data_IF_483085904220
#
_entry.id   IF_483085904220
#
_cell.length_a   1.000
_cell.length_b   1.000
_cell.length_c   1.000
_cell.angle_alpha   90.00
_cell.angle_beta   90.00
_cell.angle_gamma   90.00
#
_symmetry.space_group_name_H-M   'P 1'
#
loop_
_entity.id
_entity.type
_entity.pdbx_description
1 polymer ?
#
# COMPACT_ATOMS: atom_id res chain seq x y z
N UNK A 1 -57.16 -14.34 -33.39
CA UNK A 1 -55.72 -15.05 -33.89
C UNK A 1 -55.04 -14.38 -32.68
N UNK A 2 -54.73 -15.69 -32.35
CA UNK A 2 -53.67 -15.64 -30.88
C UNK A 2 -52.72 -15.83 -31.64
N UNK A 3 -51.60 -15.41 -30.93
CA UNK A 3 -50.12 -15.41 -30.42
C UNK A 3 -49.36 -15.47 -31.51
N UNK A 4 -48.21 -14.77 -31.11
CA UNK A 4 -47.18 -14.60 -32.59
C UNK A 4 -46.34 -16.36 -31.98
N UNK A 5 -46.93 -17.62 -32.93
CA UNK A 5 -45.92 -18.91 -32.57
C UNK A 5 -45.07 -18.32 -33.45
N UNK A 6 -43.84 -18.50 -32.09
CA UNK A 6 -42.80 -18.54 -32.02
C UNK A 6 -41.93 -20.09 -33.09
N UNK A 7 -41.64 -19.73 -34.33
CA UNK A 7 -41.03 -21.50 -34.93
C UNK A 7 -40.01 -22.16 -33.86
N UNK A 8 -40.50 -23.28 -33.91
CA UNK A 8 -39.75 -24.44 -32.61
C UNK A 8 -37.83 -24.10 -33.17
N UNK A 9 -37.81 -23.89 -34.34
CA UNK A 9 -36.19 -23.39 -34.30
C UNK A 9 -35.97 -22.09 -33.95
N UNK A 10 -36.39 -21.50 -33.80
CA UNK A 10 -35.76 -20.31 -32.99
C UNK A 10 -35.69 -20.24 -31.20
N UNK A 11 -36.92 -21.13 -30.72
CA UNK A 11 -36.71 -21.86 -29.64
C UNK A 11 -35.39 -22.80 -29.28
N UNK A 12 -34.96 -23.65 -30.20
CA UNK A 12 -34.29 -24.71 -30.11
C UNK A 12 -32.70 -23.92 -30.70
N UNK A 13 -32.52 -22.96 -31.44
CA UNK A 13 -31.26 -22.46 -31.52
C UNK A 13 -31.35 -21.42 -30.36
N UNK A 14 -32.51 -20.66 -29.87
CA UNK A 14 -31.70 -19.73 -27.98
C UNK A 14 -31.88 -21.27 -27.28
N UNK A 15 -32.34 -22.39 -27.45
CA UNK A 15 -31.62 -22.81 -25.78
C UNK A 15 -30.68 -23.53 -25.77
N UNK A 16 -30.48 -23.66 -27.01
CA UNK A 16 -28.17 -23.63 -27.50
C UNK A 16 -27.56 -22.76 -26.94
N UNK A 17 -28.19 -21.35 -27.21
CA UNK A 17 -27.51 -20.15 -26.81
C UNK A 17 -27.30 -20.04 -25.48
N UNK A 18 -28.81 -20.76 -24.36
CA UNK A 18 -28.96 -20.21 -23.49
C UNK A 18 -27.75 -21.21 -22.85
N UNK A 19 -27.44 -22.31 -23.15
CA UNK A 19 -26.50 -23.22 -22.65
C UNK A 19 -24.94 -22.78 -22.37
N UNK A 20 -24.99 -21.19 -23.03
CA UNK A 20 -23.43 -20.89 -22.89
C UNK A 20 -24.14 -19.67 -21.93
N UNK A 21 -25.10 -19.34 -21.64
CA UNK A 21 -25.57 -18.12 -20.87
C UNK A 21 -26.30 -18.37 -19.36
N UNK A 22 -26.49 -19.35 -19.59
CA UNK A 22 -26.44 -20.09 -17.63
C UNK A 22 -24.94 -20.43 -17.70
N UNK A 23 -24.22 -19.11 -16.68
CA UNK A 23 -23.57 -18.94 -15.83
C UNK A 23 -23.21 -20.29 -15.44
N UNK A 24 -21.93 -21.28 -15.62
CA UNK A 24 -21.53 -21.65 -15.02
C UNK A 24 -21.30 -21.78 -13.52
N UNK A 25 -22.49 -22.21 -12.68
CA UNK A 25 -22.04 -22.78 -11.14
C UNK A 25 -20.53 -22.62 -11.31
N UNK A 26 -20.00 -22.05 -10.46
CA UNK A 26 -18.40 -21.17 -10.47
C UNK A 26 -18.07 -22.59 -9.21
N UNK A 27 -17.84 -24.02 -10.61
CA UNK A 27 -17.12 -24.92 -9.69
C UNK A 27 -15.83 -24.57 -8.86
N UNK A 28 -16.58 -25.15 -7.77
CA UNK A 28 -14.91 -24.35 -6.65
C UNK A 28 -14.02 -24.60 -6.64
N UNK A 29 -12.86 -23.89 -7.29
CA UNK A 29 -11.84 -24.36 -7.73
C UNK A 29 -11.28 -25.76 -7.19
N UNK A 30 -9.97 -26.13 -7.57
CA UNK A 30 -9.85 -27.89 -7.35
C UNK A 30 -9.47 -28.41 -5.59
N UNK A 31 -9.99 -27.40 -5.25
CA UNK A 31 -9.74 -27.99 -3.17
C UNK A 31 -11.16 -27.40 -2.27
N UNK A 32 -11.39 -28.66 -2.03
CA UNK A 32 -11.96 -29.13 -1.08
C UNK A 32 -12.44 -27.87 0.08
N UNK A 33 -13.39 -27.44 0.70
CA UNK A 33 -13.55 -26.33 1.94
C UNK A 33 -12.67 -26.11 2.79
N UNK A 34 -12.54 -26.80 3.18
CA UNK A 34 -11.41 -27.70 4.34
C UNK A 34 -9.71 -27.46 4.03
N UNK A 35 -9.54 -27.27 2.88
CA UNK A 35 -7.79 -27.88 2.50
C UNK A 35 -7.24 -26.83 1.85
N UNK A 36 -9.05 -25.77 1.50
CA UNK A 36 -8.51 -24.49 1.20
C UNK A 36 -7.94 -23.32 2.52
N UNK A 37 -8.81 -23.63 3.37
CA UNK A 37 -8.88 -23.20 4.90
C UNK A 37 -7.31 -23.44 5.26
N UNK A 38 -6.88 -24.95 5.73
CA UNK A 38 -5.23 -25.04 5.96
C UNK A 38 -4.39 -24.81 4.98
N UNK A 39 -4.84 -24.53 3.56
CA UNK A 39 -3.53 -23.80 2.66
C UNK A 39 -3.84 -22.36 2.80
N UNK A 40 -4.85 -21.67 3.11
CA UNK A 40 -4.96 -20.37 3.21
C UNK A 40 -4.04 -19.77 4.56
N UNK A 41 -4.21 -21.13 5.92
CA UNK A 41 -3.54 -20.18 6.80
C UNK A 41 -2.07 -20.99 7.09
N UNK A 42 -1.50 -21.68 6.29
CA UNK A 42 -0.30 -22.05 6.36
C UNK A 42 0.12 -20.68 5.29
N UNK A 43 -0.14 -20.40 3.87
CA UNK A 43 -0.29 -19.21 3.21
C UNK A 43 0.12 -17.75 4.11
N UNK A 44 -0.95 -17.51 4.85
CA UNK A 44 -0.71 -16.88 6.37
C UNK A 44 0.29 -16.77 7.18
N UNK A 45 0.71 -17.50 7.77
CA UNK A 45 2.11 -17.75 8.31
C UNK A 45 3.52 -17.97 7.41
N UNK A 46 3.67 -18.21 6.37
CA UNK A 46 4.55 -18.37 5.24
C UNK A 46 4.93 -16.61 4.84
N UNK A 47 3.61 -16.22 4.96
CA UNK A 47 3.80 -14.49 4.06
C UNK A 47 3.88 -13.63 5.19
N UNK A 48 2.88 -13.63 6.11
CA UNK A 48 2.62 -12.40 7.17
C UNK A 48 3.77 -12.88 8.26
N UNK A 49 4.53 -13.73 8.64
CA UNK A 49 4.55 -14.43 9.12
C UNK A 49 6.29 -14.29 9.77
N UNK A 50 6.65 -15.11 8.37
CA UNK A 50 7.59 -15.05 7.73
C UNK A 50 8.14 -14.30 6.57
N UNK A 51 7.52 -13.25 6.17
CA UNK A 51 7.97 -12.70 5.21
C UNK A 51 7.99 -13.18 3.59
N UNK A 52 7.75 -14.77 3.32
CA UNK A 52 8.28 -15.14 2.07
C UNK A 52 7.75 -14.27 1.17
N UNK A 53 8.06 -14.30 -0.14
CA UNK A 53 7.24 -14.38 -1.48
C UNK A 53 6.19 -15.04 -1.82
N UNK A 54 5.58 -14.62 -2.77
CA UNK A 54 4.42 -15.76 -2.92
C UNK A 54 5.31 -16.94 -4.04
N UNK A 55 6.24 -16.35 -4.72
CA UNK A 55 6.67 -17.66 -5.42
C UNK A 55 7.59 -18.47 -4.47
N UNK A 56 8.25 -18.16 -3.38
CA UNK A 56 8.75 -18.99 -2.49
C UNK A 56 7.91 -19.52 -1.53
N UNK A 57 7.16 -19.01 -1.28
CA UNK A 57 5.47 -20.31 -0.93
C UNK A 57 5.24 -21.20 -1.77
N UNK A 58 4.77 -20.78 -3.00
CA UNK A 58 4.39 -21.72 -3.84
C UNK A 58 5.55 -23.00 -4.65
N UNK A 59 6.63 -22.44 -3.79
CA UNK A 59 7.79 -23.60 -3.82
C UNK A 59 7.79 -24.66 -2.54
N UNK A 60 7.53 -23.84 -1.60
CA UNK A 60 7.59 -24.65 -0.15
C UNK A 60 6.53 -25.67 -0.34
N UNK A 61 4.99 -25.04 -0.75
CA UNK A 61 4.43 -25.89 -0.68
C UNK A 61 3.83 -26.23 -1.79
N UNK A 62 4.44 -26.45 -2.43
CA UNK A 62 4.65 -27.49 -4.06
C UNK A 62 3.08 -26.73 -4.61
N UNK A 63 2.60 -25.36 -4.80
CA UNK A 63 1.73 -25.22 -4.82
C UNK A 63 1.09 -24.33 -5.97
N UNK A 64 0.46 -23.70 -7.20
CA UNK A 64 0.39 -22.69 -7.94
C UNK A 64 0.48 -21.51 -7.36
N UNK A 65 1.89 -20.50 -8.16
CA UNK A 65 2.03 -18.88 -7.52
C UNK A 65 0.71 -18.28 -7.16
N UNK A 66 -0.40 -18.23 -8.41
CA UNK A 66 -1.50 -17.72 -8.62
C UNK A 66 -2.42 -18.05 -7.56
N UNK A 67 -2.68 -19.30 -7.52
CA UNK A 67 -3.55 -20.23 -6.09
C UNK A 67 -2.83 -19.57 -4.29
N UNK A 68 -1.06 -19.36 -4.65
CA UNK A 68 -1.18 -18.51 -3.39
C UNK A 68 -1.11 -17.02 -3.27
N UNK A 69 -1.03 -16.07 -4.23
CA UNK A 69 -1.39 -14.87 -4.56
C UNK A 69 -3.01 -14.75 -4.48
N UNK A 70 -4.25 -15.52 -4.83
CA UNK A 70 -5.07 -15.28 -4.40
C UNK A 70 -5.87 -15.62 -3.00
N UNK A 71 -4.62 -16.01 -2.16
CA UNK A 71 -5.14 -16.54 -1.01
C UNK A 71 -4.30 -15.59 0.09
N UNK A 72 -3.56 -14.61 -0.62
CA UNK A 72 -2.68 -13.53 -0.02
C UNK A 72 -3.76 -12.39 0.07
N UNK A 73 -4.39 -12.48 -1.65
CA UNK A 73 -5.18 -11.37 -1.58
C UNK A 73 -6.37 -11.71 -0.89
N UNK A 74 -6.98 -13.07 -0.43
CA UNK A 74 -7.89 -13.29 0.76
C UNK A 74 -7.67 -12.72 1.92
N UNK A 75 -6.71 -12.35 2.48
CA UNK A 75 -5.70 -12.42 3.87
C UNK A 75 -5.78 -10.79 3.62
N UNK A 76 -5.85 -10.36 2.98
CA UNK A 76 -5.54 -8.69 2.80
C UNK A 76 -7.25 -7.93 2.69
N UNK A 77 -8.12 -8.79 2.22
CA UNK A 77 -9.37 -8.10 2.26
C UNK A 77 -10.17 -8.65 3.93
N UNK A 78 -9.33 -9.39 4.48
CA UNK A 78 -9.91 -9.96 5.79
C UNK A 78 -9.45 -8.69 6.63
N UNK A 79 -7.85 -7.83 6.10
CA UNK A 79 -7.39 -7.85 7.06
C UNK A 79 -7.94 -6.23 6.96
N UNK A 80 -8.42 -5.29 5.36
CA UNK A 80 -8.70 -4.45 5.00
C UNK A 80 -10.21 -3.83 5.04
N UNK A 81 -11.22 -4.90 5.81
CA UNK A 81 -12.76 -4.81 5.88
C UNK A 81 -12.71 -3.32 6.72
N UNK A 82 -12.04 -2.91 7.37
CA UNK A 82 -12.18 -1.45 8.49
C UNK A 82 -11.01 -0.43 7.52
N UNK A 83 -10.86 0.08 6.26
CA UNK A 83 -9.94 0.75 5.91
C UNK A 83 -10.29 0.65 5.01
N UNK A 84 -10.19 2.24 4.54
CA UNK A 84 -10.62 2.43 3.21
C UNK A 84 -9.39 2.28 1.77
N UNK A 85 -9.03 1.16 1.03
CA UNK A 85 -8.14 0.93 -0.07
C UNK A 85 -7.77 1.84 -0.74
N UNK A 86 -8.71 2.58 -0.88
CA UNK A 86 -8.18 3.63 -2.43
C UNK A 86 -7.50 5.08 -1.16
N UNK A 87 -7.58 4.83 -0.40
CA UNK A 87 -6.82 5.56 0.61
C UNK A 87 -5.28 5.72 0.92
N UNK A 88 -4.08 6.00 0.20
CA UNK A 88 -3.13 6.10 0.35
C UNK A 88 -2.30 6.23 1.24
N UNK A 89 -2.60 6.35 2.08
CA UNK A 89 -2.38 7.01 3.41
C UNK A 89 -2.83 5.81 4.54
N UNK A 90 -3.69 5.57 4.08
CA UNK A 90 -4.69 3.88 4.76
C UNK A 90 -3.19 2.81 4.81
N UNK A 91 -3.15 2.93 3.49
CA UNK A 91 -2.29 1.68 2.61
C UNK A 91 -0.55 1.62 3.46
N UNK A 92 -0.51 3.26 3.65
CA UNK A 92 1.27 3.28 4.07
C UNK A 92 0.67 2.84 5.27
N UNK A 93 0.10 3.29 6.07
CA UNK A 93 -0.60 3.16 7.72
C UNK A 93 -0.13 1.23 8.12
N UNK A 94 -1.12 0.87 7.32
CA UNK A 94 -1.08 -0.68 7.44
C UNK A 94 0.20 -1.68 7.06
N UNK A 95 1.35 -0.24 6.39
CA UNK A 95 2.47 -1.47 6.05
C UNK A 95 3.53 -0.98 7.29
N UNK A 96 3.22 -0.05 7.56
CA UNK A 96 3.78 0.46 9.17
C UNK A 96 3.62 -0.51 10.16
N UNK A 97 2.63 -0.32 10.33
CA UNK A 97 1.43 -1.48 11.66
C UNK A 97 2.29 -2.82 11.19
N UNK A 98 2.80 -3.25 10.01
CA UNK A 98 3.05 -4.89 9.73
C UNK A 98 4.63 -5.45 10.27
N UNK A 99 5.08 -4.17 9.79
CA UNK A 99 6.68 -4.03 10.00
C UNK A 99 6.85 -3.99 11.71
N UNK A 100 6.06 -2.86 12.29
CA UNK A 100 5.88 -3.09 13.86
C UNK A 100 5.46 -4.07 14.19
N UNK A 101 4.55 -5.27 13.60
CA UNK A 101 3.88 -6.14 14.93
C UNK A 101 4.92 -7.32 14.09
N UNK A 102 5.62 -7.61 12.95
CA UNK A 102 6.85 -8.11 13.12
C UNK A 102 7.96 -7.82 13.70
N UNK A 103 8.56 -6.34 13.84
CA UNK A 103 9.54 -6.33 14.75
C UNK A 103 9.39 -6.72 16.21
N UNK A 104 8.36 -6.74 17.09
CA UNK A 104 7.76 -7.17 18.07
C UNK A 104 8.06 -8.55 17.82
N UNK A 105 7.50 -9.08 17.34
CA UNK A 105 7.81 -10.81 17.52
C UNK A 105 8.84 -11.26 17.77
N UNK A 106 9.72 -10.60 16.71
CA UNK A 106 11.58 -10.56 16.45
C UNK A 106 12.16 -10.60 17.68
N UNK A 107 11.35 -9.69 18.60
CA UNK A 107 11.83 -9.04 20.11
C UNK A 107 12.15 -9.67 20.66
N UNK A 108 10.29 -10.28 20.70
CA UNK A 108 9.97 -11.68 21.78
C UNK A 108 11.00 -12.93 21.25
N UNK A 109 11.47 -13.26 20.19
CA UNK A 109 12.22 -13.83 19.75
C UNK A 109 13.69 -14.04 19.89
N UNK A 110 14.43 -13.01 20.16
CA UNK A 110 15.47 -12.76 20.48
C UNK A 110 16.02 -12.66 22.10
N UNK A 111 14.89 -12.28 22.85
CA UNK A 111 14.96 -12.43 23.78
C UNK A 111 15.40 -14.20 24.39
N UNK A 112 14.55 -14.95 24.16
CA UNK A 112 14.70 -16.01 24.41
C UNK A 112 15.73 -17.18 23.92
N UNK A 113 16.69 -16.74 22.57
CA UNK A 113 17.73 -17.47 21.68
C UNK A 113 18.89 -17.12 22.60
N UNK A 114 19.28 -18.17 23.06
CA UNK A 114 20.98 -18.61 23.50
C UNK A 114 22.11 -18.42 22.56
N UNK A 115 21.85 -18.89 21.20
CA UNK A 115 22.51 -19.25 20.23
C UNK A 115 23.27 -18.00 19.78
N UNK A 116 24.74 -17.52 19.51
CA UNK A 116 25.18 -16.33 19.36
C UNK A 116 24.54 -16.16 17.83
N UNK A 117 24.85 -17.16 16.90
CA UNK A 117 24.93 -16.95 15.21
C UNK A 117 23.56 -16.72 15.08
N UNK A 118 22.18 -17.21 16.11
CA UNK A 118 20.77 -17.53 15.76
C UNK A 118 20.27 -16.10 16.02
N UNK A 119 21.42 -15.41 17.38
CA UNK A 119 21.07 -13.87 17.79
C UNK A 119 21.30 -12.70 16.78
N UNK A 120 22.54 -12.50 16.13
CA UNK A 120 22.82 -12.06 15.25
C UNK A 120 21.93 -11.74 14.43
N UNK A 121 21.66 -13.14 13.46
CA UNK A 121 20.65 -12.98 13.00
C UNK A 121 19.17 -12.34 12.86
N UNK A 122 18.65 -12.54 14.04
CA UNK A 122 17.29 -11.97 14.67
C UNK A 122 17.86 -10.48 14.80
N UNK A 123 19.18 -9.66 15.16
CA UNK A 123 19.29 -8.89 15.21
C UNK A 123 19.16 -7.97 13.69
N UNK A 124 19.64 -8.71 12.91
CA UNK A 124 20.15 -8.08 11.41
C UNK A 124 18.41 -7.89 11.14
N UNK A 125 17.47 -8.83 11.57
CA UNK A 125 16.06 -9.22 11.04
C UNK A 125 15.12 -7.54 11.60
N UNK A 126 15.29 -6.97 12.23
CA UNK A 126 14.95 -6.17 13.76
C UNK A 126 15.05 -4.53 12.40
N UNK A 127 16.86 -4.77 12.20
CA UNK A 127 17.47 -3.63 11.64
C UNK A 127 16.92 -3.46 10.61
N UNK A 128 16.46 -4.18 9.86
CA UNK A 128 16.14 -4.09 8.51
C UNK A 128 14.73 -3.62 8.34
N UNK A 129 13.98 -4.52 9.20
CA UNK A 129 12.66 -3.81 9.31
C UNK A 129 12.88 -2.08 10.30
N UNK A 130 13.14 -1.50 10.79
CA UNK A 130 13.70 -0.39 11.19
C UNK A 130 14.00 0.53 10.22
N UNK A 131 14.89 0.30 9.63
CA UNK A 131 15.37 0.73 8.37
C UNK A 131 14.28 1.27 7.12
N UNK A 132 13.52 0.07 7.36
CA UNK A 132 12.40 0.33 6.22
C UNK A 132 10.99 0.96 6.90
N UNK A 133 11.04 1.37 7.89
CA UNK A 133 10.20 2.12 8.72
C UNK A 133 10.69 3.47 8.61
N UNK A 134 11.65 3.72 8.94
CA UNK A 134 12.54 4.99 8.80
C UNK A 134 12.79 5.35 7.24
N UNK A 135 12.31 4.18 6.36
CA UNK A 135 12.85 5.32 4.79
C UNK A 135 11.34 5.59 4.89
N UNK A 136 10.22 4.79 4.73
CA UNK A 136 8.78 4.93 4.37
C UNK A 136 8.34 6.37 5.32
N UNK A 137 8.92 6.96 6.61
CA UNK A 137 8.37 8.45 7.40
C UNK A 137 9.40 9.21 6.48
N UNK A 138 10.53 9.32 6.14
CA UNK A 138 11.31 10.04 5.79
C UNK A 138 10.81 10.15 3.85
N UNK A 139 10.22 8.84 2.93
CA UNK A 139 9.21 9.45 2.12
C UNK A 139 8.07 10.22 1.96
N UNK A 140 7.45 9.81 3.26
CA UNK A 140 5.76 10.14 3.78
C UNK A 140 6.20 12.09 3.80
N UNK A 141 7.46 12.20 4.48
CA UNK A 141 7.85 13.92 5.24
C UNK A 141 8.25 14.32 3.66
N UNK A 142 9.10 13.59 2.94
CA UNK A 142 9.43 14.65 1.48
C UNK A 142 8.19 14.65 0.55
N UNK A 143 7.09 13.89 0.39
CA UNK A 143 5.67 14.21 -0.16
C UNK A 143 5.19 15.33 0.71
N UNK A 144 5.37 15.20 1.85
CA UNK A 144 4.17 16.63 2.77
C UNK A 144 4.64 17.70 2.29
N UNK A 145 6.41 18.02 2.15
CA UNK A 145 6.77 18.74 2.11
C UNK A 145 6.56 19.64 0.80
N UNK A 146 6.24 18.32 -0.09
CA UNK A 146 6.23 18.88 -1.76
C UNK A 146 5.12 19.99 -2.03
N UNK A 147 4.34 18.62 -1.31
CA UNK A 147 2.34 19.43 -1.91
C UNK A 147 2.44 20.33 -0.94
N UNK A 148 2.71 21.07 0.46
CA UNK A 148 2.65 22.40 0.77
C UNK A 148 3.40 23.26 -0.10
N UNK A 149 4.41 23.15 -0.16
CA UNK A 149 5.19 23.87 -1.15
C UNK A 149 4.51 23.96 -2.76
N UNK A 150 3.72 23.62 -2.88
CA UNK A 150 2.92 23.39 -3.98
C UNK A 150 2.01 24.48 -4.10
N UNK A 151 0.91 23.64 -2.86
CA UNK A 151 0.19 24.73 -1.98
C UNK A 151 0.43 26.13 -1.76
N UNK A 152 1.25 26.42 -1.52
CA UNK A 152 2.29 27.70 -0.97
C UNK A 152 2.32 28.89 -2.25
N UNK A 153 3.13 27.73 -3.65
CA UNK A 153 3.22 28.61 -4.87
C UNK A 153 1.69 29.17 -5.28
N UNK A 154 0.65 27.52 -5.16
CA UNK A 154 -0.39 28.03 -5.46
C UNK A 154 -1.37 29.41 -5.04
N UNK A 155 -1.09 30.01 -3.75
CA UNK A 155 -1.74 30.47 -3.23
C UNK A 155 -1.05 32.10 -3.52
N UNK A 156 0.46 31.83 -3.54
CA UNK A 156 1.28 33.22 -3.83
C UNK A 156 0.99 33.50 -5.04
N UNK A 157 0.52 32.89 -6.54
CA UNK A 157 0.18 32.67 -7.47
C UNK A 157 -1.24 33.45 -7.50
N UNK A 158 -2.52 33.32 -6.97
CA UNK A 158 -3.35 33.39 -6.72
C UNK A 158 -3.59 35.08 -5.95
N UNK A 159 -2.75 35.32 -5.03
CA UNK A 159 -2.01 36.64 -4.51
C UNK A 159 -1.63 37.85 -5.39
N UNK A 160 -1.23 37.10 -6.70
CA UNK A 160 -0.43 37.80 -7.57
C UNK A 160 -1.46 38.54 -8.66
N UNK A 161 -2.48 37.82 -9.31
CA UNK A 161 -3.82 37.60 -9.96
C UNK A 161 -4.66 38.64 -9.40
N UNK A 162 -4.65 38.78 -8.10
CA UNK A 162 -5.70 39.70 -7.54
C UNK A 162 -4.64 40.73 -6.94
N UNK A 163 -3.42 41.20 -7.54
CA UNK A 163 -2.64 42.19 -7.20
C UNK A 163 -2.82 42.41 -5.53
N UNK A 164 -3.12 41.43 -4.63
CA UNK A 164 -2.18 41.54 -3.24
C UNK A 164 -1.17 41.55 -2.34
N UNK A 165 -0.42 42.46 -1.76
CA UNK A 165 1.09 42.66 -1.22
C UNK A 165 1.27 41.41 -1.11
N UNK A 166 0.62 40.69 -0.08
CA UNK A 166 1.10 39.68 1.05
C UNK A 166 1.54 38.36 -0.07
N UNK A 167 2.37 37.65 0.52
CA UNK A 167 2.94 36.39 -0.45
C UNK A 167 3.29 35.64 1.49
N UNK A 168 2.76 34.13 1.26
CA UNK A 168 2.91 32.96 2.43
C UNK A 168 4.68 32.26 1.70
N UNK A 169 5.54 32.13 3.21
CA UNK A 169 6.58 31.75 3.20
C UNK A 169 6.32 30.39 3.64
N UNK A 170 5.35 29.98 4.50
CA UNK A 170 5.37 28.59 5.55
C UNK A 170 3.85 28.52 5.31
N UNK A 171 3.36 27.01 5.07
CA UNK A 171 2.43 26.69 5.13
C UNK A 171 1.86 26.31 6.71
N UNK A 172 2.94 25.86 7.14
CA UNK A 172 2.96 25.87 8.98
C UNK A 172 2.78 26.82 10.14
N UNK A 173 3.28 28.09 9.68
CA UNK A 173 3.64 29.40 10.27
C UNK A 173 2.51 30.13 9.89
N UNK A 174 1.51 29.83 8.47
CA UNK A 174 0.53 31.13 8.26
C UNK A 174 1.36 32.71 8.14
N UNK A 175 2.75 33.19 7.57
CA UNK A 175 3.13 34.14 8.27
C UNK A 175 3.04 34.92 6.32
N UNK A 176 2.43 35.67 6.80
CA UNK A 176 2.09 36.26 5.41
C UNK A 176 3.41 38.05 5.78
N UNK A 177 4.00 37.91 4.74
CA UNK A 177 5.24 38.70 4.60
C UNK A 177 4.51 39.48 3.26
N UNK A 178 5.34 40.66 3.06
CA UNK A 178 5.40 41.51 1.92
C UNK A 178 5.99 41.39 0.91
N UNK A 179 6.13 41.38 -0.67
CA UNK A 179 6.80 40.91 -1.44
C UNK A 179 8.13 40.69 -1.35
N UNK A 180 8.67 42.25 -0.60
CA UNK A 180 9.89 42.74 -0.92
C UNK A 180 10.64 41.55 0.38
N UNK A 181 9.99 41.20 1.74
CA UNK A 181 10.63 40.53 2.76
C UNK A 181 10.48 39.24 2.10
N UNK A 182 9.25 38.74 1.18
CA UNK A 182 9.56 37.45 0.99
C UNK A 182 11.17 37.10 -0.09
N UNK A 183 11.52 38.09 -0.48
CA UNK A 183 12.18 37.94 -1.73
C UNK A 183 13.82 38.16 -1.29
N UNK A 184 13.54 38.67 -0.25
CA UNK A 184 15.33 38.67 1.38
C UNK A 184 15.00 37.61 1.73
N UNK A 185 13.89 36.94 2.08
CA UNK A 185 14.42 35.72 2.96
C UNK A 185 14.94 34.26 1.61
N UNK A 186 14.45 34.17 0.86
CA UNK A 186 14.41 33.44 -0.59
C UNK A 186 16.06 34.03 -0.37
N UNK A 187 16.68 34.80 -0.68
CA UNK A 187 18.15 35.30 -1.08
C UNK A 187 18.46 34.32 0.04
N UNK A 188 18.20 34.98 1.52
CA UNK A 188 19.11 34.34 2.43
C UNK A 188 18.88 32.66 2.60
N UNK A 189 17.70 32.13 2.24
CA UNK A 189 17.93 30.53 2.40
C UNK A 189 18.68 30.14 1.12
N UNK A 190 18.48 30.68 -0.39
CA UNK A 190 19.87 30.06 -1.41
C UNK A 190 20.83 30.40 -0.71
N UNK A 191 21.44 31.27 0.03
CA UNK A 191 22.85 31.59 0.03
C UNK A 191 23.10 30.33 1.54
N UNK A 192 22.47 30.01 2.00
CA UNK A 192 23.08 29.01 3.18
C UNK A 192 22.62 27.57 2.89
N UNK A 193 21.46 27.71 1.97
CA UNK A 193 21.55 26.09 0.88
C UNK A 193 22.92 26.07 0.30
N UNK A 194 23.87 27.03 -0.24
CA UNK A 194 25.29 26.94 -1.04
C UNK A 194 25.93 26.24 -0.17
N UNK A 195 26.23 27.16 1.40
CA UNK A 195 27.38 26.70 1.83
C UNK A 195 27.24 25.05 2.49
N UNK A 196 25.82 24.51 2.81
CA UNK A 196 25.47 23.17 3.19
C UNK A 196 25.75 22.37 1.81
N UNK A 197 26.23 22.59 0.90
CA UNK A 197 26.57 21.78 -0.23
C UNK A 197 28.07 21.82 -0.61
N UNK A 198 29.12 22.57 0.58
CA UNK A 198 30.20 22.64 0.17
C UNK A 198 30.88 21.91 1.74
N UNK A 199 30.23 21.03 1.68
CA UNK A 199 30.47 19.85 3.15
C UNK A 199 30.00 18.14 2.85
#
# INVERSE_FOLDING_TARGET
>A
MSELDIPDEFIEENKNNLKFAISKIKRSGPYPKNQKQKRRMEVHRLHFDYGYSARKIAEMMKVNRNTINGDISFWYSKLVTHYNLFDPEASIILKIARFEEQRIRLREQLDKVTEFNKKICLEKMIFDIDYKILQTHQRLTESTLRIQNNDLETLNYAMERKKLPERYTSMLDAISVSKKAQEKIDKIITEDRKKLKIL
#
